data_IF_669797679194
#
_entry.id   IF_669797679194
#
_cell.length_a   1.000
_cell.length_b   1.000
_cell.length_c   1.000
_cell.angle_alpha   90.00
_cell.angle_beta   90.00
_cell.angle_gamma   90.00
#
_symmetry.space_group_name_H-M   'P 1'
#
loop_
_entity.id
_entity.type
_entity.pdbx_description
1 polymer ?
#
# COMPACT_ATOMS: atom_id res chain seq x y z
N UNK A 1 -9.40 -21.61 -5.93
CA UNK A 1 -8.88 -21.12 -7.82
C UNK A 1 -9.40 -19.46 -7.88
N UNK A 2 -9.03 -18.71 -8.59
CA UNK A 2 -8.88 -17.55 -8.78
C UNK A 2 -10.10 -17.03 -9.77
N UNK A 3 -11.02 -16.23 -9.08
CA UNK A 3 -12.25 -16.26 -9.94
C UNK A 3 -12.60 -14.86 -10.53
N UNK A 4 -12.64 -14.80 -11.81
CA UNK A 4 -12.41 -13.91 -12.63
C UNK A 4 -14.04 -13.18 -12.66
N UNK A 5 -15.19 -13.65 -12.17
CA UNK A 5 -16.54 -12.83 -12.28
C UNK A 5 -15.96 -11.66 -10.97
N UNK A 6 -15.34 -11.69 -10.43
CA UNK A 6 -15.58 -10.68 -8.81
C UNK A 6 -14.47 -9.68 -9.52
N UNK A 7 -13.97 -9.33 -10.16
CA UNK A 7 -12.82 -8.42 -11.20
C UNK A 7 -13.55 -6.63 -10.48
N UNK A 8 -14.63 -6.53 -10.46
CA UNK A 8 -15.19 -5.41 -10.50
C UNK A 8 -14.67 -4.66 -8.98
N UNK A 9 -13.87 -3.58 -8.76
CA UNK A 9 -13.32 -2.94 -8.08
C UNK A 9 -12.39 -3.79 -7.02
N UNK A 10 -11.66 -4.44 -7.82
CA UNK A 10 -10.60 -5.41 -6.96
C UNK A 10 -10.94 -6.20 -6.18
N UNK A 11 -12.39 -6.35 -6.15
CA UNK A 11 -13.14 -7.87 -5.13
C UNK A 11 -12.67 -8.98 -5.12
N UNK A 12 -11.96 -9.56 -5.80
CA UNK A 12 -11.36 -10.74 -6.10
C UNK A 12 -10.29 -10.73 -5.01
N UNK A 13 -9.29 -9.43 -4.86
CA UNK A 13 -8.21 -9.57 -3.84
C UNK A 13 -9.01 -9.44 -2.71
N UNK A 14 -9.69 -9.07 -2.18
CA UNK A 14 -10.21 -9.39 -1.09
C UNK A 14 -10.29 -10.75 -0.50
N UNK A 15 -10.96 -11.51 -1.68
CA UNK A 15 -11.53 -12.51 -1.55
C UNK A 15 -10.42 -13.81 -1.21
N UNK A 16 -9.47 -13.64 -2.25
CA UNK A 16 -8.29 -14.64 -2.70
C UNK A 16 -7.55 -13.92 -0.88
N UNK A 17 -7.26 -12.88 -0.29
CA UNK A 17 -7.07 -12.44 0.84
C UNK A 17 -7.43 -13.26 2.52
N UNK A 18 -8.68 -13.25 2.03
CA UNK A 18 -9.52 -14.01 3.51
C UNK A 18 -9.87 -15.19 2.72
N UNK A 19 -9.54 -16.16 2.05
CA UNK A 19 -9.44 -17.37 2.42
C UNK A 19 -8.00 -17.45 2.48
N UNK A 20 -6.47 -16.90 2.48
CA UNK A 20 -5.56 -17.20 3.20
C UNK A 20 -5.59 -16.62 4.78
N UNK A 21 -6.46 -15.86 4.85
CA UNK A 21 -6.11 -15.25 6.13
C UNK A 21 -7.12 -16.79 7.09
N UNK A 22 -8.47 -17.31 6.51
CA UNK A 22 -9.39 -18.36 7.33
C UNK A 22 -8.35 -20.07 7.29
N UNK A 23 -7.52 -19.40 6.57
CA UNK A 23 -6.29 -20.84 6.63
C UNK A 23 -5.31 -20.89 7.79
N UNK A 24 -5.48 -19.80 8.84
CA UNK A 24 -4.07 -19.16 9.37
C UNK A 24 -5.22 -20.34 10.74
N UNK A 25 -4.25 -21.09 11.37
CA UNK A 25 -4.83 -22.01 12.32
C UNK A 25 -5.12 -21.01 13.79
N UNK A 26 -5.99 -21.49 14.09
CA UNK A 26 -6.92 -20.55 15.24
C UNK A 26 -5.65 -20.35 17.06
N UNK A 27 -4.87 -21.38 17.02
CA UNK A 27 -4.15 -21.09 17.62
C UNK A 27 -2.80 -20.06 17.76
N UNK A 28 -3.21 -19.46 16.48
CA UNK A 28 -1.86 -18.15 16.55
C UNK A 28 -3.36 -16.69 16.92
N UNK A 29 -2.66 -15.76 17.77
CA UNK A 29 -3.43 -14.87 18.22
C UNK A 29 -2.86 -13.09 17.26
N UNK A 30 -2.20 -13.55 16.50
CA UNK A 30 -2.22 -12.29 15.13
C UNK A 30 -1.92 -12.80 13.77
N UNK A 31 -2.29 -12.37 13.08
CA UNK A 31 -2.17 -12.49 11.46
C UNK A 31 -1.25 -11.28 10.96
N UNK A 32 -0.25 -11.75 10.23
CA UNK A 32 0.54 -10.48 9.86
C UNK A 32 0.21 -10.78 8.12
N UNK A 33 -0.31 -9.38 7.57
CA UNK A 33 -0.65 -9.32 6.26
C UNK A 33 0.13 -8.45 5.13
N UNK A 34 1.18 -8.98 4.44
CA UNK A 34 2.11 -8.67 3.81
C UNK A 34 1.55 -8.78 2.69
N UNK A 35 1.58 -7.50 1.40
CA UNK A 35 1.82 -7.68 0.11
C UNK A 35 2.91 -8.24 -0.93
N UNK A 36 2.70 -8.47 -1.84
CA UNK A 36 4.05 -9.19 -2.89
C UNK A 36 4.39 -8.21 -3.13
N UNK A 37 4.50 -6.42 -3.06
CA UNK A 37 5.02 -5.54 -3.21
C UNK A 37 5.45 -4.73 -2.16
N UNK A 38 5.16 -5.17 -0.90
CA UNK A 38 5.69 -5.32 0.28
C UNK A 38 6.93 -5.57 0.94
N UNK A 39 7.89 -4.96 1.98
CA UNK A 39 8.24 -5.20 2.61
C UNK A 39 8.61 -4.49 4.07
N UNK A 40 9.08 -5.44 4.75
CA UNK A 40 9.39 -4.86 5.99
C UNK A 40 10.70 -4.58 6.47
N UNK A 41 11.48 -3.60 6.55
CA UNK A 41 12.60 -3.60 6.77
C UNK A 41 13.50 -4.23 8.25
N UNK A 42 14.05 -4.95 8.71
CA UNK A 42 14.36 -5.80 9.56
C UNK A 42 14.92 -4.91 10.80
N UNK A 43 15.12 -3.56 10.91
CA UNK A 43 14.94 -2.34 12.03
C UNK A 43 14.03 -2.50 12.97
N UNK A 44 12.84 -3.26 12.05
CA UNK A 44 11.31 -2.96 13.06
C UNK A 44 11.32 -4.09 13.65
N UNK A 45 11.50 -5.69 13.08
CA UNK A 45 10.96 -6.50 13.73
C UNK A 45 10.76 -6.70 15.19
N UNK A 46 12.18 -6.20 15.72
CA UNK A 46 11.59 -6.22 17.24
C UNK A 46 10.55 -5.50 17.73
N UNK A 47 10.59 -3.97 17.30
CA UNK A 47 9.37 -3.27 17.29
C UNK A 47 7.99 -3.41 17.27
N UNK A 48 7.99 -4.80 16.25
CA UNK A 48 6.84 -5.63 15.52
C UNK A 48 6.42 -6.68 16.75
N UNK A 49 7.43 -7.45 16.94
CA UNK A 49 6.92 -8.65 18.04
C UNK A 49 6.80 -7.86 19.13
N UNK A 50 7.69 -7.15 19.96
CA UNK A 50 7.20 -5.79 20.89
C UNK A 50 5.91 -5.59 21.31
N UNK A 51 5.18 -4.72 20.02
CA UNK A 51 3.73 -4.55 20.38
C UNK A 51 2.89 -5.86 20.22
N UNK A 52 2.98 -6.90 19.34
CA UNK A 52 2.60 -7.63 19.38
C UNK A 52 2.21 -8.62 20.54
N UNK A 53 3.53 -8.43 21.61
CA UNK A 53 3.61 -9.19 22.86
C UNK A 53 2.92 -8.09 23.47
N UNK A 54 2.94 -7.12 23.81
CA UNK A 54 2.58 -6.04 24.45
C UNK A 54 0.93 -6.10 24.43
N UNK A 55 0.65 -6.25 23.30
CA UNK A 55 -1.29 -5.85 23.15
C UNK A 55 -1.88 -7.50 23.13
N UNK A 56 -1.27 -8.01 23.79
CA UNK A 56 -1.61 -9.51 23.22
C UNK A 56 -3.12 -9.60 24.10
N UNK A 57 -2.77 -9.46 25.43
CA UNK A 57 -3.95 -9.56 26.25
C UNK A 57 -4.70 -8.20 26.33
N UNK A 58 -4.74 -7.06 25.65
CA UNK A 58 -5.87 -5.93 25.43
C UNK A 58 -6.77 -6.52 24.46
N UNK A 59 -7.79 -6.97 24.49
CA UNK A 59 -8.75 -7.54 23.16
C UNK A 59 -9.22 -6.70 22.49
N UNK A 60 -9.33 -4.78 22.98
CA UNK A 60 -9.50 -3.66 22.86
C UNK A 60 -8.87 -3.52 21.82
N UNK A 61 -7.53 -3.80 21.79
CA UNK A 61 -6.82 -3.77 20.28
C UNK A 61 -7.08 -4.83 19.37
N UNK A 62 -7.64 -4.70 18.37
CA UNK A 62 -7.82 -5.08 17.35
C UNK A 62 -6.94 -5.17 15.90
N UNK A 63 -6.20 -4.62 16.13
CA UNK A 63 -4.74 -4.65 14.96
C UNK A 63 -3.77 -3.59 15.37
N UNK A 64 -2.55 -3.81 14.43
CA UNK A 64 -1.56 -2.90 14.86
C UNK A 64 -1.42 -2.06 13.15
N UNK A 65 -1.33 -0.68 13.66
CA UNK A 65 -1.53 0.02 12.34
C UNK A 65 0.63 0.66 11.85
N UNK A 66 0.41 0.57 10.80
CA UNK A 66 1.83 0.97 10.26
C UNK A 66 2.20 2.16 9.66
N UNK A 67 3.33 3.10 9.42
CA UNK A 67 3.80 4.05 8.89
C UNK A 67 3.81 3.77 7.30
N UNK A 68 3.71 3.87 6.20
CA UNK A 68 4.15 3.57 4.98
C UNK A 68 5.46 4.70 3.99
N UNK A 69 6.52 3.55 3.26
CA UNK A 69 7.05 4.48 2.66
C UNK A 69 6.52 3.76 1.25
N UNK A 70 5.76 4.54 0.29
CA UNK A 70 5.97 4.79 -1.03
C UNK A 70 6.34 4.80 -1.74
N UNK A 71 7.48 3.94 -1.88
CA UNK A 71 8.60 4.18 -3.34
C UNK A 71 7.72 4.44 -4.64
N UNK A 72 8.28 5.43 -5.59
CA UNK A 72 7.99 5.60 -6.79
C UNK A 72 8.99 5.97 -7.69
N UNK A 73 8.99 5.25 -8.79
CA UNK A 73 9.41 5.30 -10.30
C UNK A 73 10.87 5.00 -10.22
N UNK A 74 11.68 4.95 -8.62
CA UNK A 74 12.90 4.56 -8.52
C UNK A 74 12.94 4.40 -7.09
N UNK A 75 13.88 3.79 -6.77
CA UNK A 75 14.31 3.24 -5.06
C UNK A 75 14.64 4.66 -4.75
N UNK A 76 14.67 5.42 -4.89
CA UNK A 76 15.58 6.79 -4.60
C UNK A 76 14.05 7.74 -3.82
N UNK A 77 13.01 7.44 -4.64
CA UNK A 77 12.17 8.31 -4.09
C UNK A 77 11.02 7.84 -3.12
N UNK A 78 10.17 8.32 -2.74
CA UNK A 78 9.01 8.30 -2.25
C UNK A 78 7.82 9.45 -2.28
N UNK A 79 6.86 8.72 -2.60
CA UNK A 79 5.82 9.78 -3.00
C UNK A 79 5.22 10.06 -1.73
N UNK A 80 5.10 11.52 -1.75
CA UNK A 80 4.91 12.30 -0.37
C UNK A 80 3.87 12.95 -0.62
N UNK A 81 2.85 12.87 -1.14
CA UNK A 81 1.48 13.33 -1.67
C UNK A 81 0.45 13.00 -0.77
N UNK A 82 -0.75 13.57 -0.86
CA UNK A 82 -1.81 13.22 -0.43
C UNK A 82 -2.43 12.06 -1.06
N UNK A 83 -2.20 11.62 -2.17
CA UNK A 83 -2.75 10.54 -2.86
C UNK A 83 -2.50 9.37 -2.15
N UNK A 84 -1.15 9.54 -1.59
CA UNK A 84 -0.98 8.08 -0.85
C UNK A 84 -1.37 7.45 0.58
N UNK A 85 -1.92 6.69 1.07
CA UNK A 85 -2.41 6.65 2.63
C UNK A 85 -0.86 6.88 3.20
N UNK A 86 -0.92 7.18 4.19
CA UNK A 86 0.12 7.70 5.44
C UNK A 86 0.21 5.85 6.16
N UNK A 87 -0.89 4.98 6.43
CA UNK A 87 -1.01 4.31 7.20
C UNK A 87 -1.58 3.75 6.78
N UNK A 88 -1.91 1.84 7.35
CA UNK A 88 -2.64 0.71 7.12
C UNK A 88 -2.07 -0.73 8.22
N UNK A 89 -3.49 -0.90 8.21
CA UNK A 89 -3.45 -2.14 9.46
C UNK A 89 -2.45 -3.01 8.52
N UNK A 90 -1.60 -3.88 9.42
CA UNK A 90 -1.01 -4.74 8.45
C UNK A 90 -0.79 -6.05 9.89
N UNK A 91 -0.80 -6.30 10.78
CA UNK A 91 -1.03 -7.39 11.71
C UNK A 91 -2.61 -7.12 12.20
N UNK A 92 -3.40 -7.90 12.13
CA UNK A 92 -4.69 -8.20 12.87
C UNK A 92 -5.00 -9.33 14.00
N UNK A 93 -5.92 -9.22 14.51
CA UNK A 93 -5.98 -10.12 15.26
C UNK A 93 -6.76 -11.79 14.63
N UNK A 94 -6.19 -12.83 14.76
CA UNK A 94 -6.54 -13.74 14.56
C UNK A 94 -8.06 -14.40 14.62
N UNK A 95 -8.96 -13.37 14.32
CA UNK A 95 -10.37 -13.40 14.14
C UNK A 95 -11.05 -13.58 13.37
N UNK A 96 -11.85 -14.84 13.01
CA UNK A 96 -12.29 -15.59 11.55
C UNK A 96 -14.12 -14.49 11.35
N UNK A 97 -14.18 -13.18 11.90
CA UNK A 97 -15.35 -12.42 11.96
C UNK A 97 -14.33 -11.04 11.18
N UNK A 98 -13.31 -10.94 11.31
CA UNK A 98 -12.55 -10.12 10.81
C UNK A 98 -12.35 -10.23 9.40
N UNK A 99 -12.64 -9.20 8.40
CA UNK A 99 -12.40 -10.15 6.86
C UNK A 99 -11.57 -8.83 6.16
N UNK A 100 -10.61 -9.29 4.66
CA UNK A 100 -10.39 -8.15 4.12
C UNK A 100 -11.70 -7.11 3.75
N UNK A 101 -10.61 -5.92 2.83
CA UNK A 101 -11.91 -5.01 2.77
C UNK A 101 -11.33 -4.66 1.14
N UNK A 102 -12.55 -4.27 0.58
CA UNK A 102 -12.73 -3.16 -0.89
C UNK A 102 -11.56 -4.28 -1.51
N UNK A 103 -10.55 -3.89 -2.27
CA UNK A 103 -9.29 -4.14 -2.90
C UNK A 103 -8.37 -5.06 -2.22
N UNK A 104 -8.42 -6.06 -0.99
CA UNK A 104 -7.68 -6.23 -0.16
C UNK A 104 -6.58 -4.97 0.90
N UNK A 105 -7.18 -3.71 0.38
CA UNK A 105 -6.16 -2.68 1.39
C UNK A 105 -5.76 -2.15 2.57
N UNK A 106 -7.32 -3.26 3.11
CA UNK A 106 -7.15 -3.35 4.68
C UNK A 106 -8.12 -3.96 5.26
N UNK A 107 -8.36 -4.17 6.38
CA UNK A 107 -9.37 -4.88 7.22
C UNK A 107 -10.64 -4.40 7.80
N UNK A 108 -11.68 -4.87 8.02
CA UNK A 108 -12.97 -5.00 8.54
C UNK A 108 -13.32 -6.03 9.76
N UNK A 109 -14.27 -5.50 10.66
CA UNK A 109 -15.32 -6.45 11.12
C UNK A 109 -16.32 -6.45 10.25
N UNK A 110 -17.10 -8.34 10.06
CA UNK A 110 -17.99 -8.95 8.98
C UNK A 110 -19.06 -7.77 8.71
N UNK A 111 -19.26 -6.95 10.48
CA UNK A 111 -20.75 -6.11 10.60
C UNK A 111 -19.93 -4.50 9.47
N UNK A 112 -18.87 -4.54 8.90
CA UNK A 112 -18.35 -3.24 8.55
C UNK A 112 -17.82 -2.35 9.57
N UNK A 113 -17.97 -2.44 10.55
CA UNK A 113 -16.92 -2.27 11.73
C UNK A 113 -15.88 -1.80 11.66
N UNK A 114 -15.29 -0.44 11.85
CA UNK A 114 -13.65 -0.77 11.74
C UNK A 114 -12.95 -1.17 12.55
N UNK A 115 -11.34 -1.48 12.46
CA UNK A 115 -10.84 -2.10 13.99
C UNK A 115 -10.72 -1.21 14.55
N UNK A 116 -10.26 -1.10 15.65
CA UNK A 116 -9.65 -0.47 16.66
C UNK A 116 -8.07 -1.04 16.50
N UNK A 117 -7.25 0.07 16.47
CA UNK A 117 -5.41 -0.12 16.12
C UNK A 117 -4.71 0.83 17.00
N UNK A 118 -3.40 0.15 17.06
CA UNK A 118 -2.16 1.03 17.76
C UNK A 118 -1.66 1.04 16.86
N UNK A 119 -1.23 2.29 16.62
CA UNK A 119 0.29 3.08 15.55
C UNK A 119 1.11 2.57 16.49
N UNK A 120 2.25 1.91 15.23
CA UNK A 120 3.64 1.36 15.98
C UNK A 120 4.41 2.22 15.24
N UNK A 121 5.79 2.00 16.04
CA UNK A 121 6.86 2.80 15.13
C UNK A 121 7.36 2.16 14.20
N UNK A 122 6.62 1.83 13.14
CA UNK A 122 7.51 0.58 12.20
C UNK A 122 6.29 0.76 10.95
N UNK A 123 7.61 0.74 9.54
CA UNK A 123 7.64 1.36 8.31
C UNK A 123 7.05 -0.08 7.35
N UNK A 124 6.30 0.10 6.67
CA UNK A 124 6.28 -0.83 5.40
C UNK A 124 6.52 0.08 4.04
N UNK A 125 7.73 -0.88 3.43
CA UNK A 125 8.37 -0.10 2.39
C UNK A 125 7.45 -0.81 1.54
N UNK A 126 6.75 0.54 0.40
CA UNK A 126 5.83 -0.23 -0.68
C UNK A 126 6.54 -0.24 -1.89
N UNK A 127 7.04 -1.21 -2.74
CA UNK A 127 7.59 -1.22 -3.89
C UNK A 127 6.69 -1.32 -5.46
N UNK A 128 5.70 -1.33 -4.99
CA UNK A 128 4.85 -1.77 -5.96
C UNK A 128 4.64 -0.31 -7.30
N UNK A 129 5.36 0.47 -7.41
CA UNK A 129 5.66 1.59 -8.47
C UNK A 129 6.84 1.94 -8.42
N UNK A 130 8.05 0.71 -8.31
CA UNK A 130 9.12 0.80 -9.02
C UNK A 130 9.46 -0.37 -9.65
N UNK A 131 9.36 -0.03 -11.73
CA UNK A 131 9.61 -0.58 -12.23
C UNK A 131 10.30 0.31 -13.21
N UNK A 132 11.21 -0.63 -14.51
CA UNK A 132 11.49 0.42 -15.69
C UNK A 132 10.08 1.01 -16.33
N UNK A 133 9.78 2.20 -16.59
CA UNK A 133 8.57 3.07 -17.10
C UNK A 133 8.13 1.83 -18.35
N UNK A 134 8.63 0.56 -19.00
CA UNK A 134 7.72 0.05 -20.24
C UNK A 134 7.16 -0.90 -19.44
N UNK A 135 7.64 -1.64 -18.03
CA UNK A 135 7.42 -2.65 -17.36
C UNK A 135 6.10 -2.34 -16.27
N UNK A 136 6.12 -0.84 -16.30
CA UNK A 136 5.03 -0.12 -15.17
C UNK A 136 4.03 0.26 -16.28
N UNK A 137 4.33 0.38 -16.85
CA UNK A 137 3.01 0.72 -18.02
C UNK A 137 2.42 -0.58 -18.37
N UNK A 138 3.07 -2.04 -18.55
CA UNK A 138 2.60 -3.03 -18.65
C UNK A 138 1.53 -3.27 -17.50
N UNK A 139 2.09 -3.44 -16.06
CA UNK A 139 2.01 -3.38 -14.91
C UNK A 139 0.42 -3.22 -14.34
N UNK A 140 0.76 -1.53 -14.89
CA UNK A 140 -1.22 -1.05 -14.88
C UNK A 140 -1.99 -1.33 -16.28
N UNK A 141 -1.14 -1.37 -17.37
CA UNK A 141 -2.22 -2.05 -18.13
C UNK A 141 -3.24 -3.10 -17.71
N UNK A 142 -2.59 -4.02 -16.89
CA UNK A 142 -2.75 -5.12 -16.82
C UNK A 142 -3.52 -4.92 -15.22
N UNK A 143 -2.91 -4.37 -14.28
CA UNK A 143 -4.25 -4.19 -13.05
C UNK A 143 -5.38 -3.53 -13.39
N UNK A 144 -5.75 -2.87 -14.67
CA UNK A 144 -6.41 -1.91 -14.88
C UNK A 144 -7.74 -3.24 -15.21
N UNK A 145 -7.46 -3.89 -15.55
CA UNK A 145 -8.44 -5.40 -15.95
C UNK A 145 -8.87 -5.71 -14.84
N UNK A 146 -8.50 -5.83 -13.87
CA UNK A 146 -8.97 -6.49 -12.82
C UNK A 146 -10.32 -5.26 -11.77
N UNK A 147 -10.16 -4.00 -12.56
CA UNK A 147 -11.32 -3.04 -12.24
C UNK A 147 -12.51 -2.67 -13.24
N UNK A 148 -11.93 -3.04 -14.46
CA UNK A 148 -13.08 -2.57 -15.51
C UNK A 148 -13.71 -3.94 -16.06
N UNK A 149 -13.83 -5.15 -15.38
CA UNK A 149 -14.35 -6.80 -15.76
C UNK A 149 -13.70 -7.05 -17.04
N UNK A 150 -12.74 -7.25 -16.89
CA UNK A 150 -11.97 -7.82 -18.36
C UNK A 150 -12.85 -8.18 -19.23
N UNK A 151 -12.60 -6.82 -20.44
CA UNK A 151 -13.09 -6.47 -21.57
C UNK A 151 -12.06 -7.30 -22.67
N UNK A 152 -12.40 -8.31 -23.20
CA UNK A 152 -11.33 -9.23 -24.10
C UNK A 152 -10.63 -8.68 -25.40
N UNK A 153 -11.47 -7.39 -25.54
CA UNK A 153 -11.46 -7.33 -26.86
C UNK A 153 -10.49 -5.90 -26.70
N UNK A 154 -9.17 -5.76 -26.77
CA UNK A 154 -8.56 -4.69 -26.73
C UNK A 154 -8.45 -3.78 -27.62
N UNK A 155 -9.02 -2.79 -27.70
CA UNK A 155 -8.94 -1.82 -28.94
C UNK A 155 -7.37 -1.37 -28.89
N UNK A 156 -7.47 -0.63 -30.60
CA UNK A 156 -5.64 -0.24 -30.93
C UNK A 156 -5.41 0.99 -29.82
N UNK A 157 -6.26 1.66 -29.79
CA UNK A 157 -5.46 2.70 -28.71
C UNK A 157 -5.57 1.91 -27.71
N UNK A 158 -5.69 0.93 -26.68
CA UNK A 158 -5.55 0.38 -25.83
C UNK A 158 -3.78 0.00 -26.05
N UNK A 159 -3.76 -1.14 -27.27
CA UNK A 159 -2.37 -1.50 -27.69
C UNK A 159 -1.39 -0.82 -27.84
N UNK A 160 -2.12 0.37 -28.13
CA UNK A 160 -0.39 2.06 -28.59
C UNK A 160 -0.41 2.35 -27.36
N UNK A 161 -1.26 2.33 -25.85
CA UNK A 161 -1.42 3.06 -24.62
C UNK A 161 -0.18 1.71 -24.20
N UNK A 162 -0.51 0.41 -24.42
CA UNK A 162 -0.21 -0.43 -23.42
C UNK A 162 1.62 0.05 -23.49
N UNK A 163 2.02 -0.21 -24.77
CA UNK A 163 3.55 0.11 -25.95
C UNK A 163 4.35 1.23 -25.78
N UNK A 164 3.10 2.26 -24.94
CA UNK A 164 4.19 3.57 -23.99
C UNK A 164 5.13 3.27 -22.83
N UNK A 165 6.00 4.30 -22.66
CA UNK A 165 6.08 4.32 -21.74
C UNK A 165 5.80 4.91 -20.90
N UNK A 166 5.06 4.48 -19.36
CA UNK A 166 4.91 5.11 -17.63
C UNK A 166 5.30 6.48 -17.47
N UNK A 167 4.71 7.38 -17.58
CA UNK A 167 5.00 8.67 -17.30
C UNK A 167 5.33 9.24 -15.85
N UNK A 168 6.28 8.87 -15.22
CA UNK A 168 6.52 9.10 -13.78
C UNK A 168 6.24 10.56 -13.59
N UNK A 169 6.61 11.69 -14.24
CA UNK A 169 6.16 12.67 -13.75
C UNK A 169 4.72 12.90 -13.56
N UNK A 170 3.65 12.61 -14.15
CA UNK A 170 2.43 12.92 -13.35
C UNK A 170 2.35 12.22 -12.14
N UNK A 171 2.79 12.40 -11.22
CA UNK A 171 2.45 12.83 -9.90
C UNK A 171 2.56 13.60 -8.80
N UNK A 172 2.06 13.95 -7.96
CA UNK A 172 1.47 15.74 -7.06
C UNK A 172 2.86 16.04 -6.16
N UNK A 173 3.99 14.90 -5.74
CA UNK A 173 4.73 15.17 -4.92
C UNK A 173 5.89 14.09 -4.70
N UNK A 174 6.87 14.49 -5.02
CA UNK A 174 7.93 13.66 -4.32
C UNK A 174 8.91 13.84 -3.42
N UNK A 175 9.23 13.46 -3.00
CA UNK A 175 10.81 13.25 -1.64
C UNK A 175 11.48 12.86 -2.20
N UNK A 176 13.21 12.63 -1.92
CA UNK A 176 14.25 12.07 -1.80
C UNK A 176 14.15 10.88 -0.47
N UNK A 177 14.30 9.52 -0.47
CA UNK A 177 14.79 9.13 0.39
C UNK A 177 15.92 8.54 0.89
N UNK A 178 15.85 8.74 2.34
CA UNK A 178 17.40 9.14 2.85
C UNK A 178 17.94 8.48 3.85
N UNK A 179 16.93 7.00 4.17
CA UNK A 179 17.28 5.77 4.95
C UNK A 179 17.65 4.55 4.17
N UNK A 180 17.63 3.43 4.61
CA UNK A 180 18.43 2.19 4.38
C UNK A 180 17.04 0.92 3.62
N UNK A 181 17.52 0.85 2.48
CA UNK A 181 16.41 -0.38 2.38
C UNK A 181 16.41 -2.16 3.35
N UNK A 182 15.44 -2.49 2.79
CA UNK A 182 15.69 -3.59 3.80
C UNK A 182 17.30 -4.68 3.07
N UNK A 183 18.07 -5.55 4.14
CA UNK A 183 18.55 -6.12 3.23
C UNK A 183 18.44 -7.19 1.68
N UNK A 184 17.13 -7.76 2.23
CA UNK A 184 16.51 -8.49 1.17
C UNK A 184 16.44 -7.69 -0.13
N UNK A 185 16.41 -6.56 -0.29
CA UNK A 185 15.78 -5.37 -1.61
C UNK A 185 17.49 -5.21 -2.24
N UNK A 186 18.25 -5.34 -1.39
CA UNK A 186 19.37 -4.96 -1.44
C UNK A 186 20.03 -4.95 -3.33
N UNK A 187 20.03 -6.38 -4.36
CA UNK A 187 20.08 -7.03 -5.11
C UNK A 187 19.43 -5.93 -5.71
N UNK A 188 18.17 -6.03 -5.67
CA UNK A 188 17.35 -4.98 -6.52
C UNK A 188 17.31 -3.96 -6.73
N UNK A 189 17.67 -3.15 -5.48
CA UNK A 189 18.57 -1.66 -5.59
C UNK A 189 19.68 -1.80 -6.50
N UNK A 190 20.87 -1.89 -6.14
CA UNK A 190 22.16 -2.40 -7.18
C UNK A 190 21.63 -2.57 -8.51
N UNK A 191 20.56 -3.24 -8.65
CA UNK A 191 20.08 -3.73 -9.99
C UNK A 191 19.26 -2.43 -10.74
N UNK A 192 19.27 -1.57 -10.78
CA UNK A 192 18.51 -0.13 -11.15
C UNK A 192 18.87 0.05 -12.26
N UNK A 193 18.55 0.16 -13.68
CA UNK A 193 19.21 0.24 -14.51
C UNK A 193 18.24 1.31 -15.47
N UNK A 194 17.24 1.76 -15.04
CA UNK A 194 16.39 2.59 -15.63
C UNK A 194 16.09 4.11 -14.87
N UNK A 195 15.75 5.38 -15.46
CA UNK A 195 15.70 6.57 -15.32
C UNK A 195 14.43 7.09 -15.11
N UNK A 196 13.50 7.30 -14.00
CA UNK A 196 11.87 7.89 -14.21
C UNK A 196 11.39 9.46 -14.23
N UNK A 197 13.02 9.72 -14.31
CA UNK A 197 13.22 11.47 -15.03
C UNK A 197 12.44 12.47 -14.33
N UNK A 198 12.24 12.33 -12.84
CA UNK A 198 11.54 12.79 -11.81
C UNK A 198 12.21 14.07 -11.35
N UNK A 199 11.40 15.41 -11.35
CA UNK A 199 11.38 16.59 -10.96
C UNK A 199 11.49 16.64 -9.45
N UNK A 200 12.61 16.40 -8.58
CA UNK A 200 12.13 16.86 -6.95
C UNK A 200 11.37 18.21 -6.80
N UNK A 201 11.68 19.15 -7.22
CA UNK A 201 10.94 20.24 -7.06
C UNK A 201 9.97 20.62 -7.32
N UNK A 202 9.24 20.19 -8.46
CA UNK A 202 8.28 20.05 -9.23
C UNK A 202 6.96 19.42 -8.00
N UNK A 203 6.17 20.39 -8.21
CA UNK A 203 5.13 20.12 -7.08
C UNK A 203 3.76 20.16 -8.00
N UNK A 204 2.82 19.17 -8.51
CA UNK A 204 1.73 19.24 -9.08
C UNK A 204 0.15 19.26 -8.37
N UNK A 205 -0.23 20.04 -7.77
CA UNK A 205 -1.38 20.19 -7.10
C UNK A 205 -2.22 20.99 -7.76
N UNK A 206 -3.40 19.87 -7.44
CA UNK A 206 -4.84 19.86 -8.28
C UNK A 206 -5.72 21.23 -8.56
N UNK A 207 -5.58 21.64 -7.02
CA UNK A 207 -5.84 23.44 -6.60
C UNK A 207 -5.04 23.77 -5.61
N UNK A 208 -5.73 25.19 -4.97
CA UNK A 208 -5.15 25.89 -3.64
C UNK A 208 -5.09 24.75 -2.69
N UNK A 209 -6.44 24.08 -2.56
CA UNK A 209 -7.11 23.54 -1.20
C UNK A 209 -5.93 22.26 -0.98
N UNK A 210 -5.50 21.57 -2.23
CA UNK A 210 -4.37 20.40 -1.68
C UNK A 210 -3.03 21.30 -1.33
N UNK A 211 -2.53 22.09 -2.39
CA UNK A 211 -1.44 23.32 -2.17
C UNK A 211 -1.41 23.14 -0.65
N UNK A 212 -2.95 23.62 0.36
CA UNK A 212 -2.71 24.03 1.71
C UNK A 212 -2.60 22.66 2.82
N UNK A 213 -3.56 21.44 2.16
CA UNK A 213 -3.21 20.35 3.03
C UNK A 213 -2.15 19.54 2.68
N UNK A 214 -1.78 19.78 1.51
CA UNK A 214 -0.05 19.08 1.77
C UNK A 214 0.68 19.90 2.68
N UNK A 215 0.99 21.23 2.87
CA UNK A 215 1.27 22.50 3.61
C UNK A 215 1.11 22.18 4.91
N UNK A 216 0.11 21.60 5.43
CA UNK A 216 -0.42 21.33 6.86
C UNK A 216 0.28 20.08 7.10
N UNK A 217 0.24 19.19 6.38
CA UNK A 217 0.77 17.99 6.32
C UNK A 217 2.41 17.82 6.31
N UNK A 218 2.88 18.26 5.70
CA UNK A 218 4.64 18.54 5.58
C UNK A 218 4.92 19.33 6.97
N UNK A 219 4.53 20.50 7.17
CA UNK A 219 4.89 21.40 8.09
C UNK A 219 4.38 20.87 9.45
N UNK A 220 3.37 20.35 10.17
CA UNK A 220 2.55 19.79 11.22
C UNK A 220 2.23 18.27 11.50
N UNK A 221 2.71 17.42 10.27
CA UNK A 221 2.25 16.21 10.44
C UNK A 221 0.86 15.95 10.06
N UNK A 222 -0.45 17.23 10.14
CA UNK A 222 -1.37 16.79 10.00
C UNK A 222 -2.50 16.57 8.66
N UNK A 223 -3.04 15.66 8.90
CA UNK A 223 -3.70 15.00 7.50
C UNK A 223 -5.43 15.27 7.84
N UNK A 224 -5.79 16.20 7.46
CA UNK A 224 -7.19 16.70 7.94
C UNK A 224 -8.19 16.10 6.63
N UNK A 225 -9.44 15.54 6.69
CA UNK A 225 -9.64 14.83 5.47
C UNK A 225 -9.01 13.37 4.77
N UNK A 226 -8.23 13.01 5.75
CA UNK A 226 -7.79 11.56 4.93
C UNK A 226 -8.90 10.50 4.91
N UNK A 227 -8.73 9.93 4.22
CA UNK A 227 -9.68 8.44 4.73
C UNK A 227 -8.89 7.68 5.58
N UNK A 228 -9.48 6.68 6.28
CA UNK A 228 -9.05 6.37 7.23
C UNK A 228 -10.03 4.67 7.34
N UNK A 229 -9.77 3.92 7.15
CA UNK A 229 -10.32 2.53 7.27
C UNK A 229 -9.82 1.46 8.11
N UNK A 230 -9.51 2.61 9.33
CA UNK A 230 -9.06 1.74 11.10
C UNK A 230 -10.00 3.17 12.63
N UNK A 231 -9.77 2.79 13.11
CA UNK A 231 -10.20 3.60 14.55
C UNK A 231 -8.93 3.59 15.12
N UNK A 232 -8.05 4.45 14.94
CA UNK A 232 -6.86 4.61 16.22
C UNK A 232 -7.22 4.93 17.37
N UNK A 233 -7.19 4.29 18.52
CA UNK A 233 -7.46 4.23 20.06
C UNK A 233 -5.92 4.35 21.00
#
# INVERSE_FOLDING_TARGET
MWDDSLREGGRVLAVETDKAFQAIPEEYDWAFYIQADEVVHEQYHETILHAMRKYLDDKNVEGLLFNYHHFYGSYKFIGDGRRWYSKEIRVIRNNKKIRSYRDAQGFRWSDDRKLNVKLIDAYIYHYGWVRSPITMQQKFYDFSKLWTGGKENESEDDKRRRDQAFDYTQIDSVTEFRGTHPTVMKNKVESEDWNADMDLKAKKFKNIKHRLLYFLWRKFGWRPFEYRNYKRI
#
